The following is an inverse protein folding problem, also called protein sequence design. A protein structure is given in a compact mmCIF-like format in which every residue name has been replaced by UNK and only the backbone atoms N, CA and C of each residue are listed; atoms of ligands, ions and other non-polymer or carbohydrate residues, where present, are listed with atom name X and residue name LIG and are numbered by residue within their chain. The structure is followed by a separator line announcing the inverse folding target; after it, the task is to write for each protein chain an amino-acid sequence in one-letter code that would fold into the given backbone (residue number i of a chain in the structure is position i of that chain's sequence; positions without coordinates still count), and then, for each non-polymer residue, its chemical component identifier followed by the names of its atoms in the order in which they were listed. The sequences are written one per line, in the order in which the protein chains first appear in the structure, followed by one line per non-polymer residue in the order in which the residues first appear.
data_IF_115850880244
#
_entry.id   IF_115850880244
#
_cell.length_a   1.000
_cell.length_b   1.000
_cell.length_c   1.000
_cell.angle_alpha   90.00
_cell.angle_beta   90.00
_cell.angle_gamma   90.00
#
_symmetry.space_group_name_H-M   'P 1'
#
loop_
_entity.id
_entity.type
_entity.pdbx_description
1 polymer ?
#
# COMPACT_ATOMS: atom_id res chain seq x y z
N UNK A 1 18.68 19.48 3.41
CA UNK A 1 18.83 18.58 2.01
C UNK A 1 19.61 17.67 2.47
N UNK A 2 18.87 16.29 2.59
CA UNK A 2 18.84 15.30 2.95
C UNK A 2 20.10 14.49 1.73
N UNK A 3 21.60 14.07 2.40
CA UNK A 3 22.52 13.46 1.29
C UNK A 3 21.85 12.36 1.56
N UNK A 4 22.35 11.89 -0.13
CA UNK A 4 21.71 10.38 -0.22
C UNK A 4 22.83 9.66 0.18
N UNK A 5 22.04 8.28 1.27
CA UNK A 5 22.90 7.37 1.72
C UNK A 5 23.85 6.60 0.79
N UNK A 6 24.94 6.66 1.77
CA UNK A 6 26.03 6.18 0.82
C UNK A 6 26.54 4.59 0.44
N UNK A 7 25.37 3.58 1.44
CA UNK A 7 25.30 2.30 1.35
C UNK A 7 23.81 1.78 1.95
N UNK A 8 23.62 0.21 1.90
CA UNK A 8 22.84 -0.47 2.44
C UNK A 8 23.06 -0.40 3.94
N UNK A 9 23.85 -0.59 4.63
CA UNK A 9 24.67 -0.25 6.00
C UNK A 9 23.79 1.25 6.41
N UNK A 10 24.29 2.09 6.17
CA UNK A 10 23.48 3.64 6.27
C UNK A 10 22.35 3.56 6.27
N UNK A 11 21.36 2.96 5.39
CA UNK A 11 20.02 2.56 4.95
C UNK A 11 19.66 1.86 6.58
N UNK A 12 20.25 0.39 6.56
CA UNK A 12 19.55 -0.25 7.71
C UNK A 12 19.86 0.55 8.97
N UNK A 13 20.72 1.22 9.25
CA UNK A 13 20.77 1.81 10.93
C UNK A 13 19.91 2.83 10.63
N UNK A 14 19.97 3.89 10.13
CA UNK A 14 18.84 4.62 10.13
C UNK A 14 17.24 4.14 9.95
N UNK A 15 16.87 3.00 9.58
CA UNK A 15 15.96 2.28 9.68
C UNK A 15 15.54 2.01 11.04
N UNK A 16 17.20 1.45 11.34
CA UNK A 16 16.61 0.85 13.26
C UNK A 16 16.52 1.82 13.91
N UNK A 17 17.43 2.97 14.02
CA UNK A 17 17.30 4.03 15.11
C UNK A 17 16.02 4.90 14.95
N UNK A 18 15.21 4.88 13.49
CA UNK A 18 14.11 5.20 13.26
C UNK A 18 12.82 4.32 14.31
N UNK A 19 13.04 2.85 14.29
CA UNK A 19 12.13 2.35 15.18
C UNK A 19 12.42 2.28 16.44
N UNK A 20 13.64 2.93 17.02
CA UNK A 20 13.74 3.06 18.37
C UNK A 20 13.03 4.80 19.04
N UNK A 21 12.80 4.84 17.73
CA UNK A 21 12.28 6.75 18.23
C UNK A 21 11.35 7.19 19.45
N UNK A 22 11.34 8.01 19.92
CA UNK A 22 10.22 8.64 21.15
C UNK A 22 9.25 8.51 20.12
N UNK A 23 7.88 7.97 20.94
CA UNK A 23 6.63 7.51 20.21
C UNK A 23 6.03 9.09 20.03
N UNK A 24 6.04 10.18 20.84
CA UNK A 24 5.69 11.74 20.36
C UNK A 24 6.45 12.32 19.19
N UNK A 25 8.13 12.55 19.47
CA UNK A 25 8.91 12.72 17.97
C UNK A 25 8.04 12.29 16.82
N UNK A 26 8.29 10.62 16.68
CA UNK A 26 7.86 9.58 15.94
C UNK A 26 6.18 10.37 15.19
N UNK A 27 5.09 10.35 16.09
CA UNK A 27 4.11 11.19 15.50
C UNK A 27 4.21 12.85 15.01
N UNK A 28 5.10 13.87 15.84
CA UNK A 28 5.72 14.66 15.16
C UNK A 28 6.47 14.90 13.55
N UNK A 29 7.27 14.26 13.99
CA UNK A 29 7.91 14.20 12.58
C UNK A 29 7.45 12.96 11.25
N UNK A 30 6.40 12.41 11.79
CA UNK A 30 5.83 11.59 10.38
C UNK A 30 7.16 10.45 10.14
N UNK A 31 7.37 9.85 11.55
CA UNK A 31 8.03 9.09 11.34
C UNK A 31 7.58 7.16 11.52
N UNK A 32 6.80 7.07 10.47
CA UNK A 32 6.03 6.08 10.15
C UNK A 32 6.65 4.93 10.73
N UNK A 33 7.43 3.99 10.97
CA UNK A 33 8.52 3.15 11.45
C UNK A 33 8.23 2.98 12.76
N UNK A 34 8.59 4.32 13.34
CA UNK A 34 8.71 4.64 15.32
C UNK A 34 6.94 4.52 15.45
N UNK A 35 6.22 4.95 14.79
CA UNK A 35 4.67 5.02 15.41
C UNK A 35 3.93 3.83 14.89
N UNK A 36 4.20 2.78 13.86
CA UNK A 36 4.14 1.46 13.95
C UNK A 36 4.80 0.48 14.75
N UNK A 37 5.91 0.66 15.37
CA UNK A 37 6.56 0.34 16.24
C UNK A 37 6.08 0.02 17.70
N UNK A 38 5.74 1.60 17.95
CA UNK A 38 5.03 1.96 19.34
C UNK A 38 3.74 0.89 19.00
N UNK A 39 2.76 1.21 18.19
CA UNK A 39 1.53 0.67 17.98
C UNK A 39 1.57 -0.83 18.26
N UNK A 40 2.68 -1.73 17.87
CA UNK A 40 2.76 -3.28 17.81
C UNK A 40 3.06 -3.30 19.44
N UNK A 41 4.10 -2.56 20.17
CA UNK A 41 4.73 -2.53 21.72
C UNK A 41 3.43 -2.61 22.40
N UNK A 42 2.79 -1.09 22.01
CA UNK A 42 1.14 -1.00 22.80
C UNK A 42 0.31 -1.87 22.44
N UNK A 43 0.24 -2.43 21.58
CA UNK A 43 -1.03 -3.54 21.31
C UNK A 43 -1.05 -5.03 22.20
N UNK A 44 0.27 -5.63 22.17
CA UNK A 44 0.71 -6.73 23.33
C UNK A 44 0.71 -6.01 24.29
N UNK A 45 1.11 -5.05 25.02
CA UNK A 45 0.67 -4.38 26.70
C UNK A 45 -0.45 -4.52 26.83
N UNK A 46 -1.24 -3.92 26.12
CA UNK A 46 -2.81 -3.57 26.16
C UNK A 46 -3.70 -4.90 25.74
N UNK A 47 -3.12 -6.39 25.39
CA UNK A 47 -3.48 -7.06 25.36
C UNK A 47 -4.50 -7.62 25.96
N UNK A 48 -4.07 -7.55 27.69
CA UNK A 48 -4.51 -8.21 28.61
C UNK A 48 -5.52 -6.80 29.37
N UNK A 49 -5.98 -5.70 28.77
CA UNK A 49 -6.48 -4.41 28.87
C UNK A 49 -8.27 -5.14 29.43
N UNK A 50 -8.66 -4.19 30.03
CA UNK A 50 -10.16 -4.39 29.92
C UNK A 50 -10.86 -4.49 28.62
N UNK A 51 -12.15 -4.76 28.57
CA UNK A 51 -12.90 -4.40 27.92
C UNK A 51 -13.03 -3.41 27.37
N UNK A 52 -13.75 -2.64 28.07
CA UNK A 52 -13.45 -0.86 28.04
C UNK A 52 -12.67 -0.19 27.24
N UNK A 53 -11.17 -1.11 28.33
CA UNK A 53 -9.98 0.12 27.21
C UNK A 53 -9.93 -0.30 25.50
N UNK A 54 -10.16 -1.36 25.33
CA UNK A 54 -10.22 -1.87 23.82
C UNK A 54 -11.36 -1.06 23.12
N UNK A 55 -12.60 -1.33 23.32
CA UNK A 55 -13.66 -0.15 23.07
C UNK A 55 -13.02 1.06 22.86
N UNK A 56 -12.76 2.05 23.73
CA UNK A 56 -12.54 3.02 23.83
C UNK A 56 -10.96 3.39 22.44
N UNK A 57 -10.00 2.68 22.60
CA UNK A 57 -9.52 2.12 21.36
C UNK A 57 -9.83 2.11 20.36
N UNK A 58 -10.92 1.35 19.91
CA UNK A 58 -11.53 0.94 18.92
C UNK A 58 -12.24 2.49 18.56
N UNK A 59 -12.92 3.06 19.27
CA UNK A 59 -14.06 4.06 18.92
C UNK A 59 -12.90 5.36 18.28
N UNK A 60 -11.73 5.96 19.32
CA UNK A 60 -10.76 6.51 18.69
C UNK A 60 -10.06 6.14 17.62
N UNK A 61 -9.62 4.80 17.27
CA UNK A 61 -9.08 4.86 16.14
C UNK A 61 -10.53 4.82 14.71
N UNK A 62 -11.42 4.24 15.04
CA UNK A 62 -13.17 4.47 14.07
C UNK A 62 -12.95 6.18 13.85
N UNK A 63 -13.07 7.06 14.74
CA UNK A 63 -13.04 8.72 14.61
C UNK A 63 -12.07 9.17 14.10
N UNK A 64 -10.86 8.92 14.11
CA UNK A 64 -9.67 9.07 13.19
C UNK A 64 -9.55 8.64 11.67
N UNK A 65 -9.87 7.36 11.53
CA UNK A 65 -10.41 6.65 10.09
C UNK A 65 -11.74 7.71 10.04
N UNK A 66 -12.71 8.17 10.37
CA UNK A 66 -13.94 8.66 9.98
C UNK A 66 -13.37 10.56 9.37
N UNK A 67 -12.23 10.92 10.18
CA UNK A 67 -12.21 12.15 9.95
C UNK A 67 -10.84 12.26 8.47
N UNK A 68 -10.27 11.24 8.70
CA UNK A 68 -9.62 10.93 7.38
C UNK A 68 -10.08 10.80 6.14
N UNK A 69 -11.49 9.73 6.47
CA UNK A 69 -12.29 9.98 5.21
C UNK A 69 -12.55 11.44 4.75
N UNK A 70 -13.52 11.75 5.68
CA UNK A 70 -13.14 13.07 5.32
C UNK A 70 -12.50 14.32 4.46
N UNK A 71 -11.30 14.04 4.87
CA UNK A 71 -10.18 14.44 4.28
C UNK A 71 -10.23 13.87 2.47
N UNK A 72 -10.29 12.52 3.00
CA UNK A 72 -10.07 12.54 1.51
C UNK A 72 -11.31 12.68 0.63
N UNK A 73 -12.68 12.51 1.00
CA UNK A 73 -13.52 13.40 0.20
C UNK A 73 -13.46 14.33 -0.43
N UNK A 74 -12.33 15.46 -0.26
CA UNK A 74 -12.01 16.70 -0.78
C UNK A 74 -11.16 16.43 -1.31
N UNK A 75 -10.23 15.25 -1.85
CA UNK A 75 -9.42 15.03 -2.60
C UNK A 75 -10.15 15.01 -4.08
N UNK A 76 -10.67 14.92 -4.94
CA UNK A 76 -11.45 14.86 -6.37
C UNK A 76 -11.12 16.73 -6.39
N UNK A 77 -11.37 17.55 -5.32
CA UNK A 77 -11.22 19.25 -5.89
C UNK A 77 -9.91 19.45 -6.02
N UNK A 78 -8.78 18.91 -4.69
CA UNK A 78 -7.16 18.90 -4.49
C UNK A 78 -6.83 18.53 -5.95
N UNK A 79 -6.90 17.08 -6.41
CA UNK A 79 -6.70 16.34 -7.50
C UNK A 79 -7.01 17.54 -8.90
N UNK A 80 -8.05 18.22 -9.13
CA UNK A 80 -8.92 18.87 -9.93
C UNK A 80 -7.79 20.52 -10.45
N UNK A 81 -7.95 20.54 -8.93
CA UNK A 81 -6.56 22.37 -8.77
C UNK A 81 -5.21 21.40 -9.29
N UNK A 82 -4.70 20.65 -8.94
CA UNK A 82 -3.38 19.80 -9.57
C UNK A 82 -3.51 19.70 -10.47
N UNK A 83 -4.49 19.06 -11.69
CA UNK A 83 -4.41 19.11 -12.86
C UNK A 83 -4.49 20.00 -13.37
N UNK A 84 -5.21 20.67 -12.73
CA UNK A 84 -5.35 22.32 -13.73
C UNK A 84 -3.80 22.74 -13.72
N UNK A 85 -3.94 23.10 -12.75
CA UNK A 85 -1.88 23.57 -12.22
C UNK A 85 -0.82 22.87 -13.23
N UNK A 86 -0.91 21.75 -13.25
CA UNK A 86 0.04 20.99 -14.44
C UNK A 86 -0.39 20.81 -16.00
N UNK A 87 -1.51 21.22 -16.10
CA UNK A 87 -1.31 21.49 -17.73
C UNK A 87 -1.49 22.86 -17.97
N UNK A 88 -1.54 23.75 -17.18
CA UNK A 88 -1.69 25.17 -17.47
C UNK A 88 -0.16 25.63 -17.33
N UNK A 89 0.56 24.92 -16.97
CA UNK A 89 2.40 25.04 -16.36
C UNK A 89 2.99 23.94 -17.38
N UNK A 90 2.79 22.92 -18.09
CA UNK A 90 3.65 21.91 -19.09
C UNK A 90 2.76 21.65 -20.35
N UNK A 91 1.21 22.42 -20.47
CA UNK A 91 1.02 21.96 -21.70
C UNK A 91 0.37 20.43 -22.12
N UNK A 92 -0.08 20.17 -23.14
CA UNK A 92 -0.51 19.25 -23.52
C UNK A 92 0.71 17.91 -23.17
N UNK A 93 1.55 18.15 -23.47
CA UNK A 93 2.52 17.19 -23.35
C UNK A 93 2.66 16.31 -22.11
N UNK A 94 2.32 16.99 -21.12
CA UNK A 94 2.15 16.83 -19.52
C UNK A 94 1.34 14.94 -20.17
N UNK A 95 0.35 15.05 -20.92
CA UNK A 95 -0.75 13.37 -21.16
C UNK A 95 0.06 12.70 -22.10
N UNK A 96 1.20 13.15 -22.93
CA UNK A 96 2.29 12.40 -23.41
C UNK A 96 3.30 11.48 -22.66
N UNK A 97 3.77 12.53 -22.04
CA UNK A 97 4.87 12.02 -21.03
C UNK A 97 4.10 10.99 -19.88
N UNK A 98 3.29 11.44 -19.24
CA UNK A 98 2.43 10.63 -17.98
C UNK A 98 1.86 9.51 -18.75
N UNK A 99 1.05 9.64 -20.01
CA UNK A 99 0.61 8.53 -20.57
C UNK A 99 1.47 6.97 -20.97
N UNK A 100 3.04 7.26 -20.97
CA UNK A 100 3.46 6.33 -20.81
C UNK A 100 3.86 6.04 -19.53
N UNK A 101 4.12 6.84 -18.75
CA UNK A 101 4.34 6.18 -17.15
C UNK A 101 3.50 5.83 -16.52
N UNK A 102 1.77 5.66 -16.99
CA UNK A 102 0.47 4.95 -16.77
C UNK A 102 0.63 4.02 -17.49
N UNK A 103 1.04 3.63 -18.95
CA UNK A 103 1.03 2.29 -19.35
C UNK A 103 2.24 1.70 -18.43
N UNK A 104 3.55 1.89 -18.22
CA UNK A 104 4.09 1.46 -17.61
C UNK A 104 3.84 0.65 -16.48
N UNK A 105 3.01 1.12 -15.59
CA UNK A 105 2.38 1.21 -13.95
C UNK A 105 1.12 0.02 -14.44
N UNK A 106 0.37 0.25 -15.59
CA UNK A 106 -0.79 -1.01 -15.71
C UNK A 106 -0.03 -2.46 -16.44
N UNK A 107 0.95 -1.64 -17.23
CA UNK A 107 1.72 -2.76 -17.71
C UNK A 107 2.56 -3.75 -15.91
N UNK A 108 3.06 -3.74 -15.30
CA UNK A 108 3.94 -4.14 -14.19
C UNK A 108 2.41 -4.45 -13.14
N UNK A 109 1.31 -3.31 -13.32
CA UNK A 109 0.47 -4.55 -12.22
C UNK A 109 -0.15 -6.04 -13.38
N UNK A 110 -0.23 -5.51 -14.55
CA UNK A 110 -0.37 -6.69 -15.22
C UNK A 110 -0.03 -7.71 -15.27
N UNK A 111 1.47 -7.54 -15.29
CA UNK A 111 2.37 -8.51 -15.01
C UNK A 111 2.39 -9.37 -14.04
N UNK A 112 2.59 -8.65 -12.91
CA UNK A 112 2.26 -9.40 -11.40
C UNK A 112 0.86 -10.54 -11.32
N UNK A 113 -0.67 -8.94 -11.45
CA UNK A 113 -1.36 -10.30 -11.14
C UNK A 113 -1.41 -11.73 -12.15
N UNK A 114 -0.94 -11.37 -13.43
CA UNK A 114 -1.19 -12.83 -14.53
C UNK A 114 0.12 -13.86 -14.37
N UNK A 115 1.21 -12.69 -14.11
CA UNK A 115 2.55 -14.00 -14.73
C UNK A 115 2.88 -14.32 -13.07
N UNK A 116 3.11 -13.16 -12.16
CA UNK A 116 3.81 -13.26 -10.86
C UNK A 116 2.71 -13.90 -9.63
N UNK A 117 1.59 -13.73 -9.56
CA UNK A 117 0.20 -14.56 -9.12
C UNK A 117 0.23 -15.73 -9.65
N UNK A 118 0.48 -15.79 -11.10
CA UNK A 118 -0.25 -16.97 -11.90
C UNK A 118 0.61 -18.02 -11.37
N UNK A 119 1.85 -17.43 -11.32
CA UNK A 119 3.14 -18.58 -10.90
C UNK A 119 3.36 -19.40 -9.31
N UNK A 120 3.25 -18.11 -8.61
CA UNK A 120 3.02 -18.49 -7.25
C UNK A 120 1.77 -19.41 -6.95
N UNK A 121 0.33 -19.05 -7.39
CA UNK A 121 -0.72 -20.00 -7.31
C UNK A 121 -0.46 -21.18 -7.74
N UNK A 122 -0.14 -21.45 -8.86
CA UNK A 122 0.41 -22.32 -10.03
C UNK A 122 1.06 -23.14 -9.20
N UNK A 123 1.66 -22.53 -8.29
CA UNK A 123 3.14 -23.64 -7.96
C UNK A 123 2.33 -24.57 -6.15
N UNK A 124 1.47 -23.07 -5.44
CA UNK A 124 1.19 -24.03 -4.50
C UNK A 124 -0.07 -24.58 -4.64
N UNK A 125 -1.14 -24.16 -5.50
CA UNK A 125 -1.85 -25.29 -5.36
C UNK A 125 -2.01 -26.40 -6.60
N UNK A 126 -0.71 -26.83 -7.36
CA UNK A 126 -0.23 -27.81 -8.03
C UNK A 126 -1.09 -27.92 -9.29
N UNK A 127 -2.16 -26.83 -9.35
CA UNK A 127 -3.45 -26.92 -10.80
C UNK A 127 -3.34 -25.62 -11.23
N UNK A 128 -4.27 -25.91 -12.56
CA UNK A 128 -4.27 -24.15 -13.64
C UNK A 128 -4.62 -23.22 -12.18
N UNK A 129 -3.78 -22.07 -12.57
CA UNK A 129 -3.88 -20.93 -11.07
C UNK A 129 -4.77 -20.31 -12.26
N UNK A 130 -4.97 -19.89 -13.48
CA UNK A 130 -5.97 -18.75 -13.85
C UNK A 130 -7.69 -18.92 -13.76
N UNK A 131 -8.15 -20.01 -13.42
CA UNK A 131 -9.75 -19.93 -12.98
C UNK A 131 -9.81 -19.25 -11.56
N UNK A 132 -9.07 -19.20 -10.75
CA UNK A 132 -9.25 -18.65 -9.40
C UNK A 132 -8.51 -17.00 -9.64
N UNK A 133 -7.93 -16.93 -10.52
CA UNK A 133 -7.07 -15.67 -10.41
C UNK A 133 -8.12 -14.92 -11.49
N UNK A 134 -8.55 -15.43 -12.20
CA UNK A 134 -9.72 -14.64 -13.41
C UNK A 134 -11.31 -14.23 -12.11
N UNK A 135 -11.45 -15.51 -11.41
CA UNK A 135 -12.00 -15.36 -10.47
C UNK A 135 -12.66 -13.87 -9.34
N UNK A 136 -11.31 -14.55 -8.79
CA UNK A 136 -10.67 -13.24 -7.56
C UNK A 136 -10.71 -11.77 -8.67
N UNK A 137 -9.62 -11.24 -9.29
CA UNK A 137 -10.18 -10.00 -10.63
C UNK A 137 -11.46 -9.67 -10.60
N UNK A 138 -12.53 -10.58 -10.73
CA UNK A 138 -13.50 -10.29 -11.99
C UNK A 138 -14.55 -9.44 -9.95
N UNK A 139 -14.73 -10.42 -9.03
CA UNK A 139 -15.79 -10.63 -8.48
C UNK A 139 -15.25 -8.93 -7.25
N UNK A 140 -13.83 -9.75 -7.27
CA UNK A 140 -12.99 -8.72 -5.58
C UNK A 140 -12.25 -7.61 -6.41
N UNK A 141 -11.73 -7.80 -7.78
CA UNK A 141 -10.71 -6.74 -8.50
C UNK A 141 -11.83 -5.48 -8.86
N UNK A 142 -12.75 -5.59 -9.26
CA UNK A 142 -13.30 -4.64 -9.89
C UNK A 142 -14.04 -3.43 -8.63
N UNK A 143 -14.58 -4.14 -7.50
CA UNK A 143 -14.66 -3.41 -6.50
C UNK A 143 -13.77 -2.78 -5.44
N UNK A 144 -12.41 -3.26 -5.79
CA UNK A 144 -10.69 -2.98 -5.55
C UNK A 144 -10.37 -1.11 -5.80
N UNK A 145 -10.90 -1.86 -7.53
CA UNK A 145 -10.56 -0.65 -8.26
C UNK A 145 -11.22 0.62 -8.11
N UNK A 146 -12.32 0.72 -7.92
CA UNK A 146 -13.54 1.93 -7.45
C UNK A 146 -13.52 2.13 -5.77
N UNK A 147 -13.44 1.01 -5.18
CA UNK A 147 -13.31 1.94 -3.68
C UNK A 147 -11.74 2.41 -3.37
N UNK A 148 -10.93 2.37 -4.25
CA UNK A 148 -9.76 2.36 -3.52
C UNK A 148 -8.90 1.94 -2.57
N UNK A 149 -9.75 0.91 -1.71
CA UNK A 149 -9.57 1.17 -0.57
C UNK A 149 -9.69 -1.08 -0.17
N UNK A 150 -8.44 -1.05 0.33
CA UNK A 150 -8.00 -2.26 0.30
C UNK A 150 -9.10 -2.74 1.98
N UNK A 151 -8.72 -2.12 2.64
CA UNK A 151 -9.49 -2.28 3.93
C UNK A 151 -11.48 -2.11 3.24
N UNK A 152 -11.97 -1.52 3.04
CA UNK A 152 -13.30 -1.62 2.58
C UNK A 152 -13.44 -3.00 1.17
N UNK A 153 -12.28 -3.40 0.80
CA UNK A 153 -12.60 -4.75 0.44
C UNK A 153 -12.64 -5.86 0.96
N UNK A 154 -12.20 -6.09 2.32
CA UNK A 154 -12.20 -6.78 3.46
C UNK A 154 -13.49 -8.05 3.01
N UNK A 155 -14.28 -7.42 3.00
CA UNK A 155 -16.11 -8.09 3.29
C UNK A 155 -16.43 -8.64 1.64
N UNK A 156 -16.04 -8.36 1.03
CA UNK A 156 -16.22 -9.22 -0.05
C UNK A 156 -14.95 -9.98 -0.31
N UNK A 157 -14.35 -9.83 -0.47
CA UNK A 157 -12.92 -10.92 -0.13
C UNK A 157 -13.35 -12.26 1.04
N UNK A 158 -13.92 -12.05 2.32
CA UNK A 158 -14.35 -12.68 2.70
C UNK A 158 -15.75 -13.39 2.30
N UNK A 159 -16.69 -13.04 1.99
CA UNK A 159 -17.99 -13.70 1.06
C UNK A 159 -17.70 -14.06 -0.22
N UNK A 160 -16.18 -13.60 -1.11
CA UNK A 160 -15.96 -14.66 -2.52
C UNK A 160 -14.72 -16.20 -1.10
N UNK A 161 -14.47 -15.93 -0.27
CA UNK A 161 -13.92 -17.06 0.48
C UNK A 161 -14.48 -18.24 0.87
N UNK A 162 -15.91 -17.44 1.42
CA UNK A 162 -17.09 -18.13 1.89
C UNK A 162 -18.02 -19.20 0.34
N UNK A 163 -18.17 -18.32 -0.71
CA UNK A 163 -18.46 -19.25 -1.88
C UNK A 163 -17.54 -20.14 -2.46
N UNK A 164 -16.66 -19.91 -1.97
CA UNK A 164 -15.81 -21.14 -2.56
C UNK A 164 -15.75 -21.86 -1.45
N UNK A 165 -16.14 -22.27 -0.50
CA UNK A 165 -16.20 -23.36 0.61
C UNK A 165 -14.91 -23.16 1.69
N UNK A 166 -14.46 -22.17 1.59
CA UNK A 166 -13.11 -22.33 2.63
C UNK A 166 -12.82 -22.35 3.96
N UNK A 167 -12.69 -22.57 4.76
CA UNK A 167 -12.80 -22.76 6.28
C UNK A 167 -13.00 -20.69 6.62
N UNK A 168 -13.90 -20.34 7.56
CA UNK A 168 -14.38 -19.78 7.92
C UNK A 168 -13.16 -18.96 9.05
N UNK A 169 -12.57 -19.71 9.93
CA UNK A 169 -11.84 -19.29 10.80
C UNK A 169 -9.83 -18.77 10.17
N UNK A 170 -10.26 -19.64 8.82
CA UNK A 170 -8.89 -19.12 7.96
C UNK A 170 -8.90 -17.98 7.46
N UNK A 171 -9.84 -17.69 6.88
CA UNK A 171 -9.74 -16.76 6.07
C UNK A 171 -10.55 -14.95 6.74
N UNK A 172 -10.69 -15.60 8.13
CA UNK A 172 -11.61 -14.45 9.04
C UNK A 172 -10.41 -13.74 9.38
N UNK A 173 -9.07 -13.88 9.39
CA UNK A 173 -8.12 -13.89 9.92
C UNK A 173 -6.40 -13.68 8.55
N UNK A 174 -6.80 -14.13 7.54
CA UNK A 174 -5.86 -13.73 6.47
C UNK A 174 -6.61 -13.10 5.97
N UNK A 175 -7.82 -12.84 5.15
CA UNK A 175 -7.83 -11.67 4.47
C UNK A 175 -8.04 -10.15 5.21
N UNK A 176 -8.18 -9.74 6.71
CA UNK A 176 -8.28 -8.64 6.41
C UNK A 176 -6.40 -8.29 7.33
N UNK A 177 -5.75 -9.44 6.96
CA UNK A 177 -4.37 -9.66 7.53
C UNK A 177 -3.62 -9.01 5.77
N UNK A 178 -3.71 -9.96 5.27
CA UNK A 178 -3.44 -9.95 3.86
C UNK A 178 -3.66 -8.32 3.56
N UNK A 179 -5.09 -7.74 3.83
CA UNK A 179 -5.58 -6.39 3.17
C UNK A 179 -4.08 -5.13 4.10
N UNK A 180 -3.58 -5.40 4.82
CA UNK A 180 -2.31 -4.65 5.31
C UNK A 180 -1.37 -5.00 5.07
N UNK A 181 -1.17 -6.01 5.10
CA UNK A 181 0.30 -6.25 4.91
C UNK A 181 1.20 -6.83 3.36
N UNK A 182 0.05 -7.21 2.11
CA UNK A 182 0.09 -7.66 1.07
C UNK A 182 -0.42 -6.48 0.42
N UNK A 183 1.00 -5.67 -0.40
CA UNK A 183 0.77 -4.41 -0.91
C UNK A 183 1.46 -4.38 -2.36
N UNK A 184 1.66 -5.34 -2.58
CA UNK A 184 2.13 -5.38 -4.08
C UNK A 184 2.19 -4.25 -4.99
N UNK A 185 0.80 -4.00 -5.15
CA UNK A 185 0.54 -2.82 -5.94
C UNK A 185 0.80 -1.55 -5.45
N UNK A 186 1.01 -1.19 -4.53
CA UNK A 186 1.86 -0.29 -3.33
C UNK A 186 3.14 0.20 -3.83
N UNK A 187 3.72 -1.39 -3.38
CA UNK A 187 5.23 -1.71 -4.22
C UNK A 187 5.69 -0.68 -5.29
N UNK A 188 4.57 -1.64 -6.34
CA UNK A 188 4.72 -1.02 -8.17
C UNK A 188 4.98 0.23 -7.73
N UNK A 189 3.66 1.17 -7.43
CA UNK A 189 3.46 2.45 -7.77
C UNK A 189 4.98 3.15 -7.06
N UNK A 190 5.21 2.81 -5.68
CA UNK A 190 6.10 3.29 -4.93
C UNK A 190 7.43 3.78 -6.03
N UNK A 191 7.68 2.49 -6.63
CA UNK A 191 9.03 1.97 -6.82
C UNK A 191 9.07 2.76 -8.51
N UNK A 192 8.38 2.99 -9.02
CA UNK A 192 7.89 3.21 -10.55
C UNK A 192 8.19 5.00 -10.61
N UNK A 193 7.16 5.11 -9.48
CA UNK A 193 7.14 6.58 -9.17
C UNK A 193 8.35 7.49 -8.90
N UNK A 194 9.29 6.40 -7.99
CA UNK A 194 10.60 7.35 -7.24
C UNK A 194 11.61 6.82 -8.55
N UNK A 195 11.61 5.84 -9.16
CA UNK A 195 12.41 6.20 -10.50
C UNK A 195 11.91 6.89 -11.36
N UNK A 196 10.87 7.37 -11.92
CA UNK A 196 10.32 8.39 -12.72
C UNK A 196 10.79 10.00 -12.22
N UNK A 197 10.63 10.03 -10.36
CA UNK A 197 10.71 11.17 -10.60
C UNK A 197 12.40 11.41 -10.31
N UNK A 198 13.02 10.52 -10.14
CA UNK A 198 14.54 10.52 -9.96
C UNK A 198 15.21 10.74 -11.60
N UNK A 199 14.32 10.19 -12.17
CA UNK A 199 14.91 10.59 -13.91
C UNK A 199 14.65 11.58 -14.39
N UNK A 200 13.68 12.24 -14.15
CA UNK A 200 13.29 13.98 -14.35
C UNK A 200 14.37 14.65 -13.65
N UNK A 201 14.63 14.18 -12.49
CA UNK A 201 15.75 15.13 -11.65
C UNK A 201 17.49 15.42 -12.22
N UNK A 202 17.47 13.90 -13.41
CA UNK A 202 18.48 13.81 -13.58
C UNK A 202 19.83 13.29 -12.44
N UNK A 203 19.17 12.52 -11.80
CA UNK A 203 19.70 11.46 -10.72
C UNK A 203 19.51 10.31 -11.34
N UNK A 204 20.86 9.55 -11.56
CA UNK A 204 21.47 8.43 -12.00
C UNK A 204 21.12 7.09 -10.72
N UNK A 205 19.92 6.68 -10.90
CA UNK A 205 20.01 5.05 -9.81
C UNK A 205 20.24 3.85 -10.39
N UNK A 206 21.12 3.18 -9.71
CA UNK A 206 21.95 2.36 -10.24
C UNK A 206 21.33 1.02 -9.90
N UNK A 207 21.26 0.02 -10.54
CA UNK A 207 20.12 -0.85 -10.32
C UNK A 207 20.27 -1.70 -8.88
N UNK A 208 21.86 -2.11 -8.13
CA UNK A 208 21.27 -2.35 -6.80
C UNK A 208 20.86 -1.21 -6.10
N UNK A 209 20.87 0.20 -6.14
CA UNK A 209 20.00 1.17 -5.76
C UNK A 209 18.44 1.23 -5.64
N UNK A 210 18.22 0.94 -7.02
CA UNK A 210 16.63 0.72 -7.68
C UNK A 210 16.02 -0.94 -7.20
N UNK A 211 16.76 -1.96 -6.68
CA UNK A 211 16.29 -2.99 -5.91
C UNK A 211 16.29 -2.67 -3.95
N UNK A 212 17.13 -1.73 -3.48
CA UNK A 212 16.95 -1.59 -2.33
C UNK A 212 15.77 -0.30 -1.97
N UNK A 213 15.17 0.54 -3.26
CA UNK A 213 14.24 1.58 -2.99
C UNK A 213 12.60 0.53 -3.23
N UNK A 214 13.06 -0.70 -3.56
CA UNK A 214 11.86 -1.58 -4.10
C UNK A 214 11.28 -2.48 -2.77
#
# INVERSE_FOLDING_TARGET
QQEAPKGVVEVLEKLLMNIVSNPIEALVNANYLGVLAWAVILGIALKKSTPGTKQMLSDASDAVSQAVRWIINLAPFGILGLVFNAVSTSGMKIFTQYGKLILLLVGCMLFQEFITNGIIVGFCLKKNPYPLISRCARESGLTAFFTRSSAANIPVNMELCEKMGLDKDNYSVSIPLGSTINMDGAAITITVMTLAAAHTLGISVSIPTAIVLS
#
